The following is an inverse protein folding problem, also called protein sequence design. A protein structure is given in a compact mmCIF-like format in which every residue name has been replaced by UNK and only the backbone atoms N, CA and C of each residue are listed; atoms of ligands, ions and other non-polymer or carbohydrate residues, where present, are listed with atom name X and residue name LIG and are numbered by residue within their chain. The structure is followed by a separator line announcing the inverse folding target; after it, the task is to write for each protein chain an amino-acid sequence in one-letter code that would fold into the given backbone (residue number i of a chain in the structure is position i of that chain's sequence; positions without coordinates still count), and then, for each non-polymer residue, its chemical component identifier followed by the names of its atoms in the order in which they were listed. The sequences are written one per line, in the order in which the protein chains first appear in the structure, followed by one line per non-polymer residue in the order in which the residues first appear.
data_IF_545826578621
#
_entry.id   IF_545826578621
#
_cell.length_a   1.000
_cell.length_b   1.000
_cell.length_c   1.000
_cell.angle_alpha   90.00
_cell.angle_beta   90.00
_cell.angle_gamma   90.00
#
_symmetry.space_group_name_H-M   'P 1'
#
loop_
_entity.id
_entity.type
_entity.pdbx_description
1 polymer ?
#
# COMPACT_ATOMS: atom_id res chain seq x y z
N UNK A 1 13.34 -37.42 -34.58
CA UNK A 1 14.43 -37.13 -33.15
C UNK A 1 13.25 -35.67 -32.85
N UNK A 2 12.87 -35.88 -31.53
CA UNK A 2 12.10 -34.79 -30.91
C UNK A 2 13.04 -33.93 -29.85
N UNK A 3 13.51 -32.85 -30.23
CA UNK A 3 13.79 -31.38 -29.76
C UNK A 3 13.48 -31.45 -28.83
N UNK A 4 13.34 -31.83 -27.34
CA UNK A 4 13.47 -31.94 -25.88
C UNK A 4 13.46 -30.05 -25.83
N UNK A 5 12.56 -28.84 -25.60
CA UNK A 5 12.78 -27.89 -25.42
C UNK A 5 13.15 -27.55 -24.16
N UNK A 6 14.25 -27.15 -24.08
CA UNK A 6 15.00 -27.33 -22.35
C UNK A 6 14.18 -25.88 -21.81
N UNK A 7 13.22 -26.18 -21.28
CA UNK A 7 12.41 -24.85 -19.99
C UNK A 7 13.85 -24.34 -19.84
N UNK A 8 13.86 -22.53 -19.56
CA UNK A 8 14.95 -22.41 -18.71
C UNK A 8 14.55 -22.62 -17.60
N UNK A 9 16.32 -22.46 -16.97
CA UNK A 9 16.20 -23.16 -16.02
C UNK A 9 15.73 -22.27 -14.40
N UNK A 10 15.81 -20.91 -14.57
CA UNK A 10 14.80 -19.97 -14.31
C UNK A 10 13.02 -20.71 -14.00
N UNK A 11 12.34 -20.95 -15.71
CA UNK A 11 11.08 -21.16 -15.54
C UNK A 11 11.08 -22.38 -14.38
N UNK A 12 11.79 -23.62 -14.83
CA UNK A 12 11.87 -24.19 -14.23
C UNK A 12 12.02 -24.47 -12.52
N UNK A 13 12.88 -23.93 -11.85
CA UNK A 13 12.76 -23.01 -10.44
C UNK A 13 11.26 -22.64 -9.74
N UNK A 14 10.95 -21.48 -11.10
CA UNK A 14 9.57 -21.19 -10.57
C UNK A 14 8.59 -22.16 -10.67
N UNK A 15 8.52 -22.70 -11.17
CA UNK A 15 7.46 -24.10 -11.83
C UNK A 15 7.79 -24.80 -9.91
N UNK A 16 8.84 -25.10 -10.00
CA UNK A 16 8.70 -25.61 -8.30
C UNK A 16 8.39 -25.22 -7.72
N UNK A 17 8.72 -23.90 -6.98
CA UNK A 17 8.07 -22.82 -6.18
C UNK A 17 6.38 -22.93 -6.33
N UNK A 18 5.94 -22.87 -7.36
CA UNK A 18 4.75 -22.64 -7.35
C UNK A 18 3.94 -23.90 -7.01
N UNK A 19 4.56 -25.04 -7.36
CA UNK A 19 4.00 -26.57 -6.92
C UNK A 19 3.82 -26.16 -5.09
N UNK A 20 5.11 -26.29 -4.75
CA UNK A 20 5.23 -25.81 -3.29
C UNK A 20 4.29 -24.74 -2.71
N UNK A 21 4.24 -23.94 -3.29
CA UNK A 21 2.94 -22.89 -2.49
C UNK A 21 1.41 -23.44 -2.95
N UNK A 22 1.01 -24.41 -4.07
CA UNK A 22 0.08 -25.33 -4.36
C UNK A 22 -0.42 -26.39 -3.26
N UNK A 23 1.05 -27.15 -2.43
CA UNK A 23 0.79 -28.46 -1.99
C UNK A 23 0.86 -28.04 -0.58
N UNK A 24 1.11 -26.56 -0.02
CA UNK A 24 0.70 -26.14 1.18
C UNK A 24 -0.24 -25.39 1.29
N UNK A 25 -0.80 -24.87 0.08
CA UNK A 25 -2.33 -24.20 0.36
C UNK A 25 -3.57 -25.76 0.18
N UNK A 26 -3.04 -26.88 -0.73
CA UNK A 26 -4.30 -28.26 0.00
C UNK A 26 -4.00 -28.76 1.24
N UNK A 27 -3.01 -28.89 1.98
CA UNK A 27 -2.82 -28.85 3.03
C UNK A 27 -3.37 -27.92 3.90
N UNK A 28 -3.58 -26.42 3.94
CA UNK A 28 -4.44 -25.71 4.52
C UNK A 28 -5.92 -25.98 4.44
N UNK A 29 -6.13 -26.51 3.03
CA UNK A 29 -8.06 -26.89 3.08
C UNK A 29 -7.56 -27.71 3.52
N UNK A 30 -7.15 -29.36 3.72
CA UNK A 30 -7.59 -30.37 4.05
C UNK A 30 -7.39 -30.32 5.73
N UNK A 31 -6.74 -29.34 6.45
CA UNK A 31 -6.36 -29.36 8.03
C UNK A 31 -7.20 -28.18 8.47
N UNK A 32 -8.18 -27.87 8.72
CA UNK A 32 -8.83 -27.21 9.22
C UNK A 32 -8.68 -26.21 10.95
N UNK A 33 -7.94 -27.03 11.75
CA UNK A 33 -7.38 -26.81 13.07
C UNK A 33 -5.52 -26.02 12.33
N UNK A 34 -4.86 -26.17 11.64
CA UNK A 34 -3.85 -25.91 11.00
C UNK A 34 -4.05 -24.57 10.01
N UNK A 35 -4.81 -24.72 9.39
CA UNK A 35 -5.22 -23.87 8.65
C UNK A 35 -4.66 -22.18 8.61
N UNK A 36 -5.21 -21.66 9.59
CA UNK A 36 -4.42 -20.52 9.70
C UNK A 36 -3.08 -20.34 10.01
N UNK A 37 -2.34 -21.14 10.17
CA UNK A 37 -1.01 -21.45 10.57
C UNK A 37 -0.54 -21.39 9.49
N UNK A 38 -0.72 -22.41 8.87
CA UNK A 38 -0.22 -23.16 7.27
C UNK A 38 -0.05 -21.83 6.02
N UNK A 39 -1.62 -20.89 6.22
CA UNK A 39 -1.77 -19.76 5.36
C UNK A 39 -0.73 -18.48 6.03
N UNK A 40 -0.57 -18.60 7.18
CA UNK A 40 0.57 -17.16 7.89
C UNK A 40 2.09 -17.60 7.44
N UNK A 41 2.22 -19.07 7.70
CA UNK A 41 3.56 -19.09 7.42
C UNK A 41 3.85 -19.36 6.05
N UNK A 42 2.95 -19.29 5.24
CA UNK A 42 2.98 -19.55 3.31
C UNK A 42 3.03 -17.77 2.82
N UNK A 43 2.28 -16.72 3.62
CA UNK A 43 2.49 -15.73 3.51
C UNK A 43 4.14 -15.20 3.53
N UNK A 44 4.28 -15.61 5.14
CA UNK A 44 5.92 -15.49 5.48
C UNK A 44 6.25 -15.56 4.80
N UNK A 45 6.56 -16.81 3.74
CA UNK A 45 7.85 -17.62 2.92
C UNK A 45 7.34 -16.57 1.57
N UNK A 46 6.48 -16.25 1.28
CA UNK A 46 6.18 -15.72 -0.08
C UNK A 46 6.98 -14.28 0.04
N UNK A 47 6.89 -13.38 1.35
CA UNK A 47 6.84 -12.26 1.68
C UNK A 47 8.79 -12.13 1.28
N UNK A 48 9.18 -13.29 2.03
CA UNK A 48 10.66 -13.45 2.08
C UNK A 48 11.43 -12.65 0.77
N UNK A 49 12.34 -11.92 0.84
CA UNK A 49 13.37 -11.10 0.03
C UNK A 49 14.29 -13.00 -1.07
N UNK A 50 14.52 -12.12 -2.00
CA UNK A 50 15.18 -13.59 -2.85
C UNK A 50 16.30 -13.37 -2.64
N UNK A 51 17.41 -14.94 -1.84
CA UNK A 51 18.73 -14.65 -1.61
C UNK A 51 19.69 -14.25 -2.53
N UNK A 52 20.80 -14.20 -2.67
CA UNK A 52 21.69 -14.17 -3.59
C UNK A 52 21.52 -15.36 -4.70
N UNK A 53 21.41 -16.51 -3.69
CA UNK A 53 22.06 -17.86 -4.41
C UNK A 53 20.47 -17.77 -5.26
N UNK A 54 19.31 -17.45 -4.96
CA UNK A 54 18.09 -17.46 -5.49
C UNK A 54 18.15 -16.65 -7.19
N UNK A 55 18.89 -15.36 -6.76
CA UNK A 55 18.80 -14.33 -7.35
C UNK A 55 19.37 -14.73 -8.84
N UNK A 56 20.68 -15.40 -8.46
CA UNK A 56 21.37 -15.84 -9.50
C UNK A 56 20.70 -17.17 -10.89
N UNK A 57 19.69 -17.70 -10.08
CA UNK A 57 19.43 -18.59 -10.82
C UNK A 57 18.00 -18.13 -10.98
N UNK A 58 17.70 -17.08 -10.92
CA UNK A 58 16.23 -16.08 -11.56
C UNK A 58 17.05 -14.94 -12.38
N UNK A 59 17.92 -14.76 -11.99
CA UNK A 59 18.52 -13.33 -13.04
C UNK A 59 19.52 -14.27 -13.92
N UNK A 60 19.90 -15.75 -14.01
CA UNK A 60 20.87 -16.00 -14.78
C UNK A 60 20.29 -15.80 -16.33
N UNK A 61 19.78 -14.59 -16.99
CA UNK A 61 19.53 -14.23 -18.51
C UNK A 61 21.10 -14.53 -18.93
N UNK A 62 21.18 -14.85 -19.66
CA UNK A 62 22.86 -14.85 -20.66
C UNK A 62 23.39 -13.01 -20.66
N UNK A 63 24.55 -13.00 -20.31
CA UNK A 63 25.12 -11.44 -20.70
C UNK A 63 25.28 -11.34 -21.93
N UNK A 64 24.34 -10.04 -21.98
CA UNK A 64 24.48 -9.49 -23.88
C UNK A 64 23.40 -8.68 -23.63
N UNK A 65 23.59 -7.86 -22.89
CA UNK A 65 23.53 -5.64 -22.55
C UNK A 65 24.00 -5.29 -21.68
N UNK A 66 25.11 -4.53 -21.72
CA UNK A 66 26.17 -3.49 -20.82
C UNK A 66 24.76 -2.76 -20.85
N UNK A 67 23.49 -2.38 -20.43
CA UNK A 67 23.71 -1.08 -19.45
C UNK A 67 23.96 -0.90 -17.88
N UNK A 68 24.35 0.75 -17.99
CA UNK A 68 25.11 1.45 -17.55
C UNK A 68 24.73 1.11 -15.58
N UNK A 69 25.39 0.92 -14.78
CA UNK A 69 25.42 0.86 -13.33
C UNK A 69 23.87 1.84 -12.94
N UNK A 70 22.82 2.07 -13.26
CA UNK A 70 21.69 2.29 -12.33
C UNK A 70 21.58 2.30 -10.71
N UNK A 71 23.06 2.17 -10.24
CA UNK A 71 23.41 1.52 -8.78
C UNK A 71 22.59 1.92 -7.71
N UNK A 72 21.31 2.33 -7.70
CA UNK A 72 20.47 3.28 -6.76
C UNK A 72 18.79 2.53 -6.33
N UNK A 73 18.54 1.71 -7.55
CA UNK A 73 17.05 1.48 -7.25
C UNK A 73 16.68 0.30 -7.27
N UNK A 74 17.80 -1.07 -7.49
CA UNK A 74 17.14 -2.21 -7.24
C UNK A 74 16.94 -2.65 -5.71
N UNK A 75 15.51 -2.16 -5.80
CA UNK A 75 14.91 -2.73 -4.25
C UNK A 75 15.19 -4.11 -4.13
N UNK A 76 15.13 -4.27 -2.78
CA UNK A 76 14.63 -5.44 -2.27
C UNK A 76 13.96 -6.86 -2.95
N UNK A 77 14.49 -7.32 -3.96
CA UNK A 77 13.42 -8.15 -4.66
C UNK A 77 12.80 -9.14 -3.82
N UNK A 78 11.93 -9.49 -3.69
CA UNK A 78 10.72 -10.36 -3.04
C UNK A 78 10.07 -11.22 -3.83
N UNK A 79 10.43 -12.86 -3.36
CA UNK A 79 9.64 -13.61 -4.11
C UNK A 79 8.31 -13.58 -4.51
N UNK A 80 7.27 -12.67 -3.94
CA UNK A 80 6.20 -12.60 -4.37
C UNK A 80 6.44 -11.90 -5.93
N UNK A 81 7.27 -10.73 -5.95
CA UNK A 81 7.07 -9.87 -7.38
C UNK A 81 7.75 -10.30 -8.48
N UNK A 82 8.83 -11.86 -8.15
CA UNK A 82 8.96 -12.66 -9.16
C UNK A 82 7.75 -13.20 -9.62
N UNK A 83 7.01 -14.08 -8.57
CA UNK A 83 5.94 -15.06 -9.00
C UNK A 83 4.82 -14.30 -9.75
N UNK A 84 4.27 -12.94 -9.11
CA UNK A 84 3.94 -12.21 -9.94
C UNK A 84 3.89 -11.89 -11.29
N UNK A 85 5.09 -11.70 -11.75
CA UNK A 85 5.44 -11.70 -13.03
C UNK A 85 5.13 -13.41 -13.76
N UNK A 86 5.90 -14.25 -13.13
CA UNK A 86 5.42 -15.26 -14.00
C UNK A 86 4.44 -16.07 -14.24
N UNK A 87 3.73 -15.35 -13.01
CA UNK A 87 2.10 -16.07 -13.12
C UNK A 87 1.48 -14.82 -14.44
N UNK A 88 1.87 -13.85 -14.49
CA UNK A 88 1.30 -13.21 -16.02
C UNK A 88 2.15 -14.29 -17.46
N UNK A 89 3.09 -14.59 -17.18
CA UNK A 89 3.52 -15.01 -18.41
C UNK A 89 2.97 -16.80 -18.58
N UNK A 90 3.14 -17.43 -17.35
CA UNK A 90 2.56 -18.86 -16.99
C UNK A 90 1.51 -19.00 -16.39
N UNK A 91 0.03 -18.55 -16.92
CA UNK A 91 -1.03 -18.64 -16.31
C UNK A 91 -1.92 -19.80 -16.05
N UNK A 92 -1.40 -21.01 -16.59
CA UNK A 92 -1.84 -21.77 -16.41
C UNK A 92 -0.90 -22.86 -15.31
N UNK A 93 0.23 -22.52 -14.59
CA UNK A 93 0.52 -22.44 -13.40
C UNK A 93 -0.08 -21.71 -12.36
N UNK A 94 -0.41 -20.58 -12.12
CA UNK A 94 -0.99 -20.00 -11.04
C UNK A 94 -2.64 -20.38 -10.89
N UNK A 95 -2.84 -20.94 -12.02
CA UNK A 95 -5.15 -21.36 -12.30
C UNK A 95 -5.28 -22.19 -10.63
N UNK A 96 -4.60 -23.47 -10.14
CA UNK A 96 -4.61 -23.81 -9.34
C UNK A 96 -4.69 -23.41 -8.15
N UNK A 97 -3.48 -22.78 -8.13
CA UNK A 97 -3.23 -21.54 -6.89
C UNK A 97 -4.49 -20.82 -6.43
N UNK A 98 -5.04 -20.10 -7.63
CA UNK A 98 -6.04 -18.93 -7.20
C UNK A 98 -7.01 -19.79 -6.92
N UNK A 99 -7.92 -21.28 -7.75
CA UNK A 99 -8.65 -21.94 -7.67
C UNK A 99 -8.64 -22.39 -5.73
N UNK A 100 -7.55 -22.53 -5.56
CA UNK A 100 -7.25 -22.76 -3.75
C UNK A 100 -7.59 -21.83 -2.81
N UNK A 101 -6.85 -20.80 -3.57
CA UNK A 101 -6.94 -19.31 -2.60
C UNK A 101 -8.54 -19.05 -2.60
N UNK A 102 -9.30 -19.33 -3.76
CA UNK A 102 -10.97 -18.85 -3.63
C UNK A 102 -11.68 -19.52 -3.02
N UNK A 103 -11.38 -20.92 -2.58
CA UNK A 103 -11.51 -21.57 -1.63
C UNK A 103 -11.39 -21.31 -0.30
N UNK A 104 -10.45 -20.80 0.31
CA UNK A 104 -9.83 -20.52 1.59
C UNK A 104 -10.07 -19.11 1.60
N UNK A 105 -10.92 -18.02 0.85
CA UNK A 105 -10.98 -16.70 0.49
C UNK A 105 -11.75 -15.94 2.29
N UNK A 106 -12.54 -17.30 2.98
CA UNK A 106 -13.14 -16.67 4.40
C UNK A 106 -11.81 -16.66 5.69
N UNK A 107 -10.55 -16.95 5.18
CA UNK A 107 -8.94 -16.91 5.91
C UNK A 107 -8.68 -15.67 5.49
N UNK A 108 -8.43 -14.79 6.85
CA UNK A 108 -7.60 -13.38 6.48
C UNK A 108 -6.35 -13.14 5.89
N UNK A 109 -5.54 -15.00 6.23
CA UNK A 109 -4.28 -14.85 4.78
C UNK A 109 -4.46 -14.92 3.38
N UNK A 110 -5.64 -15.47 2.96
CA UNK A 110 -6.31 -15.68 1.77
C UNK A 110 -5.79 -14.46 0.83
N UNK A 111 -6.06 -13.37 0.99
CA UNK A 111 -6.68 -11.92 0.48
C UNK A 111 -4.88 -11.47 0.60
N UNK A 112 -4.07 -11.68 1.58
CA UNK A 112 -2.97 -10.88 1.28
C UNK A 112 -2.06 -11.80 0.61
N UNK A 113 -2.03 -13.27 0.43
CA UNK A 113 -1.55 -14.34 -0.29
C UNK A 113 -1.59 -13.76 -2.19
N UNK A 114 -3.29 -13.75 -2.03
CA UNK A 114 -3.53 -13.62 -3.49
C UNK A 114 -3.62 -12.36 -3.99
N UNK A 115 -2.87 -11.39 -3.11
CA UNK A 115 -2.21 -9.60 -3.39
C UNK A 115 -1.02 -9.37 -3.49
N UNK A 116 -0.42 -10.43 -3.34
CA UNK A 116 1.46 -10.43 -3.31
C UNK A 116 1.45 -11.48 -4.66
N UNK A 117 0.83 -12.55 -4.97
CA UNK A 117 1.08 -13.46 -6.14
C UNK A 117 0.18 -13.26 -7.52
N UNK A 118 -0.70 -12.23 -7.38
CA UNK A 118 -1.76 -12.21 -8.34
C UNK A 118 -2.10 -10.51 -8.78
N UNK A 119 -1.09 -9.78 -8.18
CA UNK A 119 -1.45 -8.65 -8.27
C UNK A 119 -1.14 -8.05 -9.82
N UNK A 120 -0.09 -8.56 -10.78
CA UNK A 120 -0.18 -7.95 -11.74
C UNK A 120 -0.92 -9.10 -13.10
N UNK A 121 -1.15 -10.33 -12.57
CA UNK A 121 -1.97 -10.98 -13.29
C UNK A 121 -3.43 -10.48 -13.48
N UNK A 122 -3.81 -10.13 -12.39
CA UNK A 122 -5.20 -9.23 -12.67
C UNK A 122 -5.74 -8.25 -13.78
N UNK A 123 -4.59 -7.75 -13.79
CA UNK A 123 -4.55 -6.73 -15.18
C UNK A 123 -4.06 -7.09 -16.18
N UNK A 124 -3.30 -7.98 -16.34
CA UNK A 124 -3.12 -8.82 -17.73
C UNK A 124 -3.71 -9.73 -18.35
N UNK A 125 -4.76 -10.36 -17.45
CA UNK A 125 -5.14 -11.39 -18.12
C UNK A 125 -7.37 -11.08 -18.30
N UNK A 126 -7.51 -11.58 -19.46
CA UNK A 126 -8.57 -10.72 -19.82
C UNK A 126 -9.65 -11.72 -18.69
N UNK A 127 -10.80 -11.57 -17.82
CA UNK A 127 -11.61 -11.82 -17.20
C UNK A 127 -13.20 -11.53 -17.62
N UNK A 128 -13.83 -12.54 -18.10
CA UNK A 128 -15.33 -12.39 -19.05
C UNK A 128 -16.38 -12.05 -18.01
N UNK A 129 -15.90 -12.42 -16.44
CA UNK A 129 -16.99 -12.47 -15.18
C UNK A 129 -16.94 -11.31 -14.70
N UNK A 130 -17.76 -10.46 -14.93
CA UNK A 130 -17.46 -8.80 -14.16
C UNK A 130 -17.68 -8.97 -12.57
N UNK A 131 -18.59 -9.79 -11.61
CA UNK A 131 -18.78 -10.71 -10.54
C UNK A 131 -17.64 -11.57 -9.89
N UNK A 132 -16.55 -11.80 -11.25
CA UNK A 132 -15.60 -12.61 -10.28
C UNK A 132 -14.35 -11.68 -10.64
N UNK A 133 -14.47 -10.81 -11.28
CA UNK A 133 -13.49 -9.38 -11.49
C UNK A 133 -13.63 -8.43 -10.32
N UNK A 134 -15.03 -8.39 -9.90
CA UNK A 134 -15.22 -7.01 -8.80
C UNK A 134 -14.43 -8.07 -7.69
N UNK A 135 -15.05 -9.31 -7.01
CA UNK A 135 -14.77 -9.90 -6.34
C UNK A 135 -12.69 -10.26 -5.93
N UNK A 136 -12.36 -10.28 -7.40
CA UNK A 136 -10.89 -10.15 -7.04
C UNK A 136 -10.29 -8.85 -6.94
N UNK A 137 -10.83 -7.55 -7.59
CA UNK A 137 -10.57 -6.57 -7.33
C UNK A 137 -10.68 -5.77 -5.83
N UNK A 138 -11.60 -6.53 -5.20
CA UNK A 138 -11.83 -5.94 -3.84
C UNK A 138 -11.05 -6.53 -3.11
N UNK A 139 -10.54 -8.12 -3.29
CA UNK A 139 -9.42 -8.87 -2.35
C UNK A 139 -8.25 -7.98 -2.60
N UNK A 140 -7.94 -8.04 -3.43
CA UNK A 140 -6.94 -7.45 -4.10
C UNK A 140 -6.65 -6.03 -2.99
N UNK A 141 -7.24 -4.89 -2.91
CA UNK A 141 -7.62 -4.09 -2.04
C UNK A 141 -7.49 -4.06 -0.35
N UNK A 142 -8.01 -5.02 -0.33
CA UNK A 142 -8.52 -5.39 1.02
C UNK A 142 -7.23 -6.17 1.52
N UNK A 143 -6.75 -6.88 0.47
CA UNK A 143 -4.92 -7.90 1.06
C UNK A 143 -3.95 -7.06 0.73
N UNK A 144 -4.17 -6.13 -0.66
CA UNK A 144 -2.62 -4.59 -0.13
C UNK A 144 -3.03 -3.79 0.76
N UNK A 145 -4.08 -3.35 1.70
CA UNK A 145 -4.32 -3.09 2.53
C UNK A 145 -3.95 -3.35 4.13
N UNK A 146 -4.35 -4.34 4.07
CA UNK A 146 -3.37 -5.40 5.09
C UNK A 146 -1.63 -5.09 4.88
N UNK A 147 -1.23 -5.94 4.13
CA UNK A 147 0.43 -5.77 4.02
C UNK A 147 0.97 -4.59 3.88
N UNK A 148 0.07 -3.73 3.60
CA UNK A 148 0.82 -1.90 3.95
C UNK A 148 0.85 -1.65 5.38
N UNK A 149 -0.45 -2.25 6.12
CA UNK A 149 -0.19 -2.14 7.03
C UNK A 149 0.58 -2.80 8.24
N UNK A 150 1.03 -3.68 7.41
CA UNK A 150 2.34 -4.97 8.29
C UNK A 150 3.54 -3.63 8.23
N UNK A 151 3.84 -3.69 6.80
CA UNK A 151 5.01 -2.40 6.67
C UNK A 151 5.12 -1.06 7.36
N UNK A 152 3.34 -0.60 7.68
CA UNK A 152 3.85 0.43 8.61
C UNK A 152 4.09 -0.02 9.87
N UNK A 153 3.50 -1.47 10.48
CA UNK A 153 3.87 -1.60 11.46
C UNK A 153 5.40 -2.56 12.49
N UNK A 154 5.81 -2.76 11.19
CA UNK A 154 6.96 -3.50 11.07
C UNK A 154 8.26 -1.90 10.74
N UNK A 155 7.84 -1.09 10.70
CA UNK A 155 8.27 0.36 10.12
C UNK A 155 9.64 -0.48 8.73
N UNK A 156 8.77 -1.38 7.79
CA UNK A 156 9.86 -1.11 7.34
C UNK A 156 8.88 -1.04 5.02
N UNK A 157 9.50 -1.28 4.53
CA UNK A 157 9.28 -1.12 3.03
C UNK A 157 9.10 -2.29 1.96
N UNK A 158 8.99 -3.72 2.71
CA UNK A 158 8.92 -4.68 2.23
C UNK A 158 7.98 -5.13 0.65
N UNK A 159 6.65 -4.31 1.23
CA UNK A 159 6.18 -4.32 -0.14
C UNK A 159 5.90 -3.30 -0.95
N UNK A 160 7.07 -2.77 -0.70
CA UNK A 160 7.10 -1.20 -1.77
C UNK A 160 6.95 -1.92 -3.64
N UNK A 161 7.55 -2.95 -4.01
CA UNK A 161 7.08 -2.99 -5.47
C UNK A 161 5.90 -2.94 -5.83
N UNK A 162 4.69 -3.88 -4.76
CA UNK A 162 3.51 -4.11 -4.96
C UNK A 162 2.93 -2.65 -5.20
N UNK A 163 3.42 -1.93 -4.19
CA UNK A 163 2.64 -0.36 -4.31
C UNK A 163 2.89 0.11 -5.55
N UNK A 164 4.65 0.45 -5.42
CA UNK A 164 4.56 1.05 -6.94
C UNK A 164 4.25 0.62 -7.98
N UNK A 165 4.04 -0.52 -8.23
CA UNK A 165 3.25 -1.31 -9.13
C UNK A 165 1.77 -0.74 -9.61
N UNK A 166 1.37 -0.42 -7.98
CA UNK A 166 -0.34 -0.76 -7.89
C UNK A 166 -0.35 1.10 -8.43
N UNK A 167 0.48 1.63 -7.80
CA UNK A 167 0.47 3.38 -8.13
C UNK A 167 1.07 3.61 -9.77
N UNK A 168 1.72 3.59 -10.09
CA UNK A 168 2.41 3.61 -11.23
C UNK A 168 2.19 3.49 -12.29
N UNK A 169 1.93 1.66 -12.50
CA UNK A 169 1.13 0.84 -13.61
C UNK A 169 0.07 0.45 -13.62
N UNK A 170 -0.77 1.08 -12.67
CA UNK A 170 -2.36 0.60 -12.53
C UNK A 170 -3.31 2.08 -12.55
N UNK A 171 -2.96 2.79 -11.32
CA UNK A 171 -3.92 3.99 -10.66
C UNK A 171 -3.46 4.81 -12.06
N UNK A 172 -2.45 5.09 -12.33
CA UNK A 172 -2.03 6.28 -13.29
C UNK A 172 -2.18 6.15 -14.36
N UNK A 173 -2.19 4.79 -15.09
CA UNK A 173 -2.69 3.92 -16.55
C UNK A 173 -4.04 3.70 -16.79
N UNK A 174 -4.64 4.79 -17.48
CA UNK A 174 -6.40 4.73 -17.88
C UNK A 174 -6.67 3.53 -18.46
N UNK A 175 -5.92 2.87 -18.81
CA UNK A 175 -5.99 1.53 -20.10
C UNK A 175 -6.02 0.41 -19.17
N UNK A 176 -5.37 0.56 -17.89
CA UNK A 176 -5.47 -0.98 -17.09
C UNK A 176 -6.70 -0.57 -15.97
N UNK A 177 -6.77 0.68 -15.45
CA UNK A 177 -7.34 1.04 -14.42
C UNK A 177 -8.97 0.97 -14.87
N UNK A 178 -8.93 1.05 -16.17
CA UNK A 178 -10.75 1.07 -16.87
C UNK A 178 -11.07 -0.56 -16.66
N UNK A 179 -10.16 -1.56 -16.77
CA UNK A 179 -10.11 -2.56 -16.72
C UNK A 179 -10.95 -3.03 -15.48
N UNK A 180 -10.51 -2.89 -14.31
CA UNK A 180 -11.54 -2.78 -13.04
C UNK A 180 -12.90 -2.38 -13.19
N UNK A 181 -14.01 -2.99 -11.91
CA UNK A 181 -14.99 -2.01 -11.85
C UNK A 181 -15.07 -0.80 -10.68
N UNK A 182 -15.88 0.44 -11.53
CA UNK A 182 -15.61 1.40 -10.67
C UNK A 182 -15.65 1.91 -9.47
N UNK A 183 -15.90 0.47 -8.28
CA UNK A 183 -16.19 0.18 -7.34
C UNK A 183 -14.71 0.22 -6.30
N UNK A 184 -13.95 -0.79 -7.81
CA UNK A 184 -12.45 -1.34 -6.89
C UNK A 184 -12.13 -0.19 -7.53
N UNK A 185 -11.70 0.60 -8.78
CA UNK A 185 -11.05 1.69 -9.11
C UNK A 185 -11.17 2.85 -8.03
N UNK A 186 -12.28 2.83 -6.91
CA UNK A 186 -12.63 4.15 -5.58
C UNK A 186 -11.77 3.30 -4.83
N UNK A 187 -12.20 2.13 -4.48
CA UNK A 187 -11.20 1.02 -3.06
C UNK A 187 -9.58 1.31 -3.33
N UNK A 188 -8.79 1.12 -4.86
CA UNK A 188 -7.91 1.31 -5.16
C UNK A 188 -7.28 3.13 -4.71
N UNK A 189 -8.07 3.81 -5.22
CA UNK A 189 -7.65 5.47 -5.27
C UNK A 189 -7.31 5.60 -3.16
N UNK A 190 -8.57 5.19 -2.54
CA UNK A 190 -8.36 5.27 -1.48
C UNK A 190 -7.16 4.84 -0.42
N UNK A 191 -7.28 3.39 -1.14
CA UNK A 191 -5.88 2.51 -0.57
C UNK A 191 -4.76 3.25 -0.75
N UNK A 192 -4.29 3.78 -2.14
CA UNK A 192 -3.07 4.52 -2.64
C UNK A 192 -3.07 6.06 -1.45
N UNK A 193 -4.07 6.59 -1.63
CA UNK A 193 -4.27 7.56 -0.45
C UNK A 193 -3.79 7.40 0.56
N UNK A 194 -3.94 6.50 1.34
CA UNK A 194 -3.48 6.28 2.53
C UNK A 194 -1.64 6.28 2.61
N UNK A 195 -1.06 5.35 1.45
CA UNK A 195 -0.04 5.28 1.70
C UNK A 195 1.20 5.25 0.96
N UNK A 196 0.67 6.70 -0.19
CA UNK A 196 1.77 7.23 -0.70
C UNK A 196 2.52 8.25 -0.27
N UNK A 197 2.57 8.92 1.01
CA UNK A 197 3.20 9.18 1.70
C UNK A 197 4.12 7.88 2.36
N UNK A 198 4.25 7.16 2.82
CA UNK A 198 4.58 6.10 3.49
C UNK A 198 6.07 5.94 2.95
N UNK A 199 5.18 5.19 1.27
CA UNK A 199 6.39 4.85 0.54
C UNK A 199 7.44 5.97 -0.15
N UNK A 200 7.13 7.45 -0.22
CA UNK A 200 8.02 8.10 -0.44
C UNK A 200 7.52 8.96 -1.69
N UNK A 201 6.54 8.77 -2.47
CA UNK A 201 5.72 8.88 -3.58
C UNK A 201 5.24 10.31 -3.75
N UNK A 202 5.48 10.97 -2.87
CA UNK A 202 4.83 12.30 -3.16
C UNK A 202 5.19 13.21 -3.99
N UNK A 203 5.98 12.84 -4.68
CA UNK A 203 6.10 13.61 -6.02
C UNK A 203 5.73 13.08 -7.26
N UNK A 204 4.64 12.17 -6.99
CA UNK A 204 3.56 11.30 -7.81
C UNK A 204 2.25 11.83 -7.39
N UNK A 205 2.07 13.14 -6.53
CA UNK A 205 0.54 12.82 -5.96
C UNK A 205 -0.14 13.65 -6.99
N UNK A 206 0.40 15.00 -7.55
CA UNK A 206 -0.04 15.83 -8.82
C UNK A 206 -0.95 14.56 -9.71
N UNK A 207 -0.13 13.56 -10.12
CA UNK A 207 -0.60 13.24 -11.36
C UNK A 207 -1.52 12.22 -10.83
N UNK A 208 -1.02 11.51 -9.65
CA UNK A 208 -2.00 10.70 -9.20
C UNK A 208 -3.12 11.20 -8.79
N UNK A 209 -3.58 12.73 -8.62
CA UNK A 209 -5.10 13.34 -8.01
C UNK A 209 -5.49 13.30 -9.52
N UNK A 210 -4.90 13.70 -10.31
CA UNK A 210 -5.70 14.03 -11.69
C UNK A 210 -6.46 12.81 -12.23
N UNK A 211 -6.02 11.36 -11.53
CA UNK A 211 -6.84 10.26 -12.25
C UNK A 211 -7.65 9.53 -11.46
N UNK A 212 -8.10 10.57 -10.86
CA UNK A 212 -9.06 10.19 -9.44
C UNK A 212 -10.52 10.14 -10.47
N UNK A 213 -10.92 8.55 -9.95
CA UNK A 213 -12.19 8.18 -10.53
C UNK A 213 -13.51 8.58 -10.23
N UNK A 214 -14.07 8.54 -10.61
CA UNK A 214 -15.90 9.38 -10.44
C UNK A 214 -16.51 8.36 -8.99
N UNK A 215 -16.65 9.45 -8.19
CA UNK A 215 -17.36 9.21 -6.90
C UNK A 215 -18.62 9.75 -6.51
N UNK A 216 -19.91 9.04 -6.66
CA UNK A 216 -21.04 9.28 -6.25
C UNK A 216 -21.41 10.66 -5.39
N UNK A 217 -20.37 10.65 -4.00
CA UNK A 217 -20.32 11.57 -3.29
C UNK A 217 -19.35 13.03 -2.99
N UNK A 218 -18.93 13.11 -4.66
CA UNK A 218 -17.85 14.07 -4.81
C UNK A 218 -18.53 15.42 -4.58
N UNK A 219 -19.80 15.72 -4.82
CA UNK A 219 -21.15 16.74 -4.44
C UNK A 219 -20.89 17.26 -3.07
N UNK A 220 -20.74 16.45 -2.01
CA UNK A 220 -20.51 16.42 -0.64
C UNK A 220 -19.29 16.73 -0.01
N UNK A 221 -18.12 15.91 -0.21
CA UNK A 221 -16.91 15.69 -0.03
C UNK A 221 -16.11 16.60 -0.34
N UNK A 222 -16.24 16.92 -1.92
CA UNK A 222 -15.25 18.01 -2.63
C UNK A 222 -14.45 17.12 -3.92
N UNK A 223 -13.38 17.78 -4.54
CA UNK A 223 -12.60 17.28 -5.40
C UNK A 223 -11.45 16.39 -5.38
N UNK A 224 -11.08 15.83 -5.78
CA UNK A 224 -9.66 14.57 -6.02
C UNK A 224 -8.92 14.95 -4.70
N UNK A 225 -8.41 16.49 -4.47
CA UNK A 225 -7.59 16.61 -3.45
C UNK A 225 -8.73 16.39 -2.00
N UNK A 226 -9.69 16.83 -1.79
CA UNK A 226 -10.53 16.37 -0.75
C UNK A 226 -11.04 15.33 -0.13
N UNK A 227 -11.36 14.13 -1.22
CA UNK A 227 -11.08 12.74 -0.95
C UNK A 227 -9.58 12.72 -0.38
N UNK A 228 -8.41 12.81 -1.07
CA UNK A 228 -7.11 12.55 -0.87
C UNK A 228 -6.76 13.09 0.87
N UNK A 229 -6.63 14.37 1.26
CA UNK A 229 -7.12 15.00 2.41
C UNK A 229 -7.71 14.22 3.50
N UNK A 230 -8.69 13.77 3.20
CA UNK A 230 -9.62 13.09 3.83
C UNK A 230 -9.22 12.17 4.85
N UNK A 231 -8.56 11.10 3.65
CA UNK A 231 -8.01 9.52 3.48
C UNK A 231 -7.17 9.90 4.53
N UNK A 232 -6.10 10.47 4.28
CA UNK A 232 -4.54 11.23 4.90
C UNK A 232 -5.11 11.55 6.64
N UNK A 233 -6.02 12.23 6.61
CA UNK A 233 -6.05 12.72 7.80
C UNK A 233 -7.01 11.21 8.51
N UNK A 234 -7.65 10.86 8.40
CA UNK A 234 -8.39 9.29 8.45
C UNK A 234 -7.21 8.03 9.19
N UNK A 235 -6.11 8.60 8.27
CA UNK A 235 -4.78 7.58 8.33
C UNK A 235 -4.19 8.22 9.81
N UNK A 236 -3.69 9.19 9.48
CA UNK A 236 -3.17 10.15 10.49
C UNK A 236 -3.39 9.55 12.40
N UNK A 237 -4.94 9.46 12.27
CA UNK A 237 -5.33 9.28 13.44
C UNK A 237 -5.36 7.39 13.60
N UNK A 238 -4.98 7.06 13.14
CA UNK A 238 -4.87 5.46 13.01
C UNK A 238 -3.19 4.65 13.35
N UNK A 239 -2.62 5.85 12.71
CA UNK A 239 -1.13 5.69 13.18
C UNK A 239 -0.76 5.47 14.50
N UNK A 240 -0.33 4.16 15.10
CA UNK A 240 0.34 4.00 16.91
C UNK A 240 1.55 4.01 16.32
N UNK A 241 2.66 3.77 15.56
CA UNK A 241 3.99 3.54 15.44
C UNK A 241 4.48 5.07 15.48
N UNK A 242 5.34 5.58 16.24
CA UNK A 242 5.85 7.27 15.71
C UNK A 242 6.61 7.20 14.86
N UNK A 243 7.71 6.53 14.54
CA UNK A 243 8.49 6.47 13.35
C UNK A 243 7.83 6.94 11.84
N UNK A 244 6.51 6.29 11.85
CA UNK A 244 6.05 6.71 11.06
C UNK A 244 4.56 7.84 11.27
N UNK A 245 4.37 7.94 11.98
CA UNK A 245 3.83 9.15 12.23
C UNK A 245 4.72 10.56 11.94
N UNK A 246 5.94 10.36 12.55
CA UNK A 246 6.82 11.77 12.46
C UNK A 246 7.05 11.30 10.62
N UNK A 247 7.16 10.25 9.99
CA UNK A 247 7.39 10.32 8.71
C UNK A 247 6.06 11.45 7.82
N UNK A 248 4.62 10.50 8.31
CA UNK A 248 3.92 11.22 7.49
C UNK A 248 3.85 12.81 8.01
N UNK A 249 4.18 13.18 8.87
CA UNK A 249 3.87 14.29 9.34
C UNK A 249 4.82 15.38 8.24
N UNK A 250 6.04 15.23 8.58
CA UNK A 250 7.18 16.02 8.10
C UNK A 250 7.33 15.57 6.62
N UNK A 251 6.10 14.72 5.69
CA UNK A 251 5.55 14.96 4.32
C UNK A 251 4.90 15.25 4.04
N UNK A 252 4.38 15.95 4.90
CA UNK A 252 2.57 16.98 4.78
C UNK A 252 3.19 17.94 4.07
N UNK A 253 3.84 18.68 3.99
CA UNK A 253 4.39 19.19 3.09
C UNK A 253 3.75 19.74 1.18
N UNK A 254 3.55 18.23 1.33
CA UNK A 254 3.48 17.94 -0.60
C UNK A 254 1.51 18.68 -0.38
N UNK A 255 0.99 18.82 0.74
CA UNK A 255 0.10 19.62 0.73
C UNK A 255 -0.21 21.15 0.56
N UNK A 256 1.04 21.82 0.53
CA UNK A 256 1.24 23.56 0.51
C UNK A 256 0.50 23.75 -0.58
N UNK A 257 0.15 24.65 -1.05
CA UNK A 257 -0.49 25.37 -1.66
C UNK A 257 -1.93 24.69 -2.72
N UNK A 258 -2.35 23.58 -1.96
CA UNK A 258 -3.48 22.72 -2.36
C UNK A 258 -4.79 23.55 -2.22
N UNK A 259 -5.31 23.80 -2.96
CA UNK A 259 -7.17 24.66 -2.57
C UNK A 259 -7.89 23.33 -2.38
N UNK A 260 -8.25 23.58 -0.93
CA UNK A 260 -8.97 22.29 0.05
C UNK A 260 -10.40 22.88 0.32
N UNK A 261 -11.50 22.54 0.13
CA UNK A 261 -12.85 22.99 0.77
C UNK A 261 -12.74 23.22 2.16
N UNK A 262 -13.60 24.11 2.55
CA UNK A 262 -13.41 24.22 4.44
C UNK A 262 -13.49 23.33 5.18
N UNK A 263 -14.18 22.35 4.94
CA UNK A 263 -14.64 21.12 5.71
C UNK A 263 -13.60 20.42 5.84
N UNK A 264 -12.77 20.15 4.63
CA UNK A 264 -12.14 19.23 4.71
C UNK A 264 -10.54 20.04 5.40
N UNK A 265 -10.15 21.25 4.91
CA UNK A 265 -8.99 22.26 5.67
C UNK A 265 -9.47 22.50 7.35
N UNK A 266 -10.47 22.34 7.60
CA UNK A 266 -11.00 22.04 9.47
C UNK A 266 -10.95 20.66 9.70
N UNK A 267 -11.22 19.70 9.12
CA UNK A 267 -10.71 18.10 9.34
C UNK A 267 -9.03 18.10 9.68
N UNK A 268 -8.16 18.39 8.55
CA UNK A 268 -6.99 18.20 8.28
C UNK A 268 -6.72 19.42 9.74
N UNK A 269 -6.59 20.53 10.03
CA UNK A 269 -6.50 20.82 11.15
C UNK A 269 -6.80 20.58 12.23
N UNK A 270 -7.77 20.51 12.32
CA UNK A 270 -8.47 19.57 13.66
C UNK A 270 -7.68 18.18 13.88
N UNK A 271 -7.64 17.85 13.02
CA UNK A 271 -6.77 15.98 13.58
C UNK A 271 -4.81 16.53 13.37
N UNK A 272 -4.39 18.01 12.85
CA UNK A 272 -3.27 17.84 13.46
C UNK A 272 -3.08 18.66 14.98
N UNK A 273 -4.16 19.44 15.29
CA UNK A 273 -4.17 19.91 16.81
C UNK A 273 -4.61 18.57 17.60
N UNK A 274 -4.93 17.56 17.83
CA UNK A 274 -5.01 16.11 18.03
C UNK A 274 -3.31 16.00 18.53
N UNK A 275 -2.40 16.11 17.66
CA UNK A 275 -1.23 15.67 17.96
C UNK A 275 -0.45 16.97 18.83
N UNK A 276 -1.00 18.01 18.81
CA UNK A 276 -0.23 19.23 19.60
C UNK A 276 -0.34 19.57 21.10
N UNK A 277 -1.08 18.55 21.19
CA UNK A 277 -1.38 18.73 23.18
C UNK A 277 -0.70 17.64 24.24
N UNK A 278 -0.39 17.60 25.17
CA UNK A 278 0.08 16.63 26.08
C UNK A 278 -1.06 16.18 27.00
N UNK A 279 -1.48 15.13 26.02
CA UNK A 279 -2.94 14.41 26.71
C UNK A 279 -3.89 13.78 26.06
N UNK A 280 -4.81 12.85 26.36
CA UNK A 280 -5.52 11.69 25.78
C UNK A 280 -6.18 12.60 24.59
N UNK A 281 -6.99 11.98 23.72
CA UNK A 281 -6.87 10.31 23.67
C UNK A 281 -5.38 9.55 22.99
N UNK A 282 -4.23 10.65 22.30
CA UNK A 282 -3.34 9.95 21.98
C UNK A 282 -1.77 9.73 22.47
N UNK A 283 -1.70 10.58 23.56
CA UNK A 283 -0.51 11.08 24.43
C UNK A 283 0.65 11.30 23.89
N UNK A 284 0.54 12.22 22.22
CA UNK A 284 1.81 12.13 21.25
C UNK A 284 2.91 12.54 22.23
N UNK A 285 4.38 12.40 21.64
CA UNK A 285 5.49 12.25 22.51
C UNK A 285 5.76 13.74 21.93
N UNK A 286 6.68 14.82 22.07
CA UNK A 286 7.33 15.84 21.93
C UNK A 286 8.05 16.01 20.44
N UNK A 287 8.55 14.77 19.91
CA UNK A 287 8.82 15.34 18.48
C UNK A 287 7.39 14.71 17.66
N UNK A 288 6.40 14.26 18.09
CA UNK A 288 5.16 14.31 17.17
C UNK A 288 4.60 15.39 17.27
N UNK A 289 4.59 16.07 19.04
CA UNK A 289 4.12 17.92 18.89
C UNK A 289 5.00 18.07 17.88
N UNK A 290 5.97 18.57 18.09
CA UNK A 290 6.78 19.33 17.50
C UNK A 290 6.53 19.51 15.43
N UNK A 291 6.46 18.12 15.16
CA UNK A 291 6.81 18.10 14.27
C UNK A 291 4.46 18.30 13.80
N UNK A 292 3.64 17.92 14.42
CA UNK A 292 2.50 18.42 13.89
C UNK A 292 2.10 20.26 14.16
N UNK A 293 2.76 20.99 15.10
CA UNK A 293 3.20 22.42 14.90
C UNK A 293 3.50 22.52 13.63
N UNK A 294 4.74 21.85 13.20
CA UNK A 294 5.56 22.62 11.85
C UNK A 294 4.87 22.39 10.63
N UNK A 295 4.13 20.96 10.70
CA UNK A 295 2.76 20.84 9.67
C UNK A 295 1.67 22.06 9.55
N UNK A 296 1.38 22.29 10.79
CA UNK A 296 0.34 23.29 11.29
C UNK A 296 0.79 24.67 10.57
N UNK A 297 2.02 25.15 11.01
CA UNK A 297 2.35 26.06 10.66
C UNK A 297 2.73 26.32 9.22
N UNK A 298 3.31 25.37 8.87
CA UNK A 298 3.42 25.15 7.24
C UNK A 298 2.39 25.23 6.32
N UNK A 299 1.06 24.71 6.59
CA UNK A 299 -0.22 24.17 5.84
C UNK A 299 -1.00 25.74 6.11
N UNK A 300 -1.31 25.96 7.03
CA UNK A 300 -2.47 27.41 7.88
C UNK A 300 -1.52 28.41 8.12
N UNK A 301 -0.59 28.83 7.33
CA UNK A 301 0.20 29.99 7.73
C UNK A 301 -0.56 31.51 8.40
N UNK A 302 -2.10 31.40 7.82
CA UNK A 302 -2.84 32.65 7.96
C UNK A 302 -3.02 32.17 9.54
N UNK A 303 -2.63 31.43 10.78
CA UNK A 303 -3.37 31.67 11.99
C UNK A 303 -2.49 32.20 12.60
N UNK A 304 -2.76 33.23 12.80
CA UNK A 304 -2.06 34.46 13.83
C UNK A 304 -2.02 34.31 14.98
N UNK A 305 -0.70 34.72 15.79
CA UNK A 305 -0.71 34.73 17.35
C UNK A 305 -2.03 34.12 18.28
N UNK A 306 -2.48 35.32 17.55
CA UNK A 306 -3.82 35.61 18.66
C UNK A 306 -4.90 34.77 18.77
N UNK A 307 -5.28 33.50 17.53
CA UNK A 307 -5.39 32.44 17.43
C UNK A 307 -4.55 31.74 18.11
N UNK A 308 -3.42 31.26 18.43
CA UNK A 308 -3.08 30.29 19.62
C UNK A 308 -3.32 30.90 20.87
N UNK A 309 -4.11 31.97 21.28
CA UNK A 309 -4.12 32.00 22.69
C UNK A 309 -6.18 31.79 23.03
N UNK A 310 -6.55 31.67 21.79
CA UNK A 310 -8.58 31.37 22.10
C UNK A 310 -8.21 29.66 21.71
N UNK A 311 -7.75 29.06 21.39
CA UNK A 311 -8.08 27.39 21.74
C UNK A 311 -7.97 26.67 23.23
N UNK A 312 -8.47 25.98 23.81
CA UNK A 312 -8.54 25.76 25.07
C UNK A 312 -7.66 25.19 25.86
N UNK A 313 -6.53 24.49 24.92
CA UNK A 313 -5.40 23.94 25.13
C UNK A 313 -4.35 24.72 25.29
N UNK A 314 -4.06 26.41 24.31
CA UNK A 314 -3.40 26.84 25.09
C UNK A 314 -3.17 27.95 26.27
N UNK A 315 -4.62 28.15 26.86
CA UNK A 315 -5.11 29.02 27.89
C UNK A 315 -4.54 28.11 29.22
N UNK A 316 -4.23 26.99 29.18
CA UNK A 316 -3.85 26.03 30.31
C UNK A 316 -2.36 26.20 30.22
N UNK A 317 -1.18 26.20 29.39
CA UNK A 317 -0.19 26.69 29.32
C UNK A 317 0.43 27.87 29.80
N UNK A 318 -0.08 28.72 29.27
CA UNK A 318 0.28 30.17 29.79
C UNK A 318 -0.14 30.23 31.27
N UNK A 319 -0.80 29.78 31.90
CA UNK A 319 -0.79 29.79 33.68
C UNK A 319 -0.08 29.08 34.17
N UNK A 320 0.58 27.41 33.43
CA UNK A 320 1.42 26.82 34.59
C UNK A 320 2.58 27.71 33.96
N UNK A 321 2.79 28.59 33.42
CA UNK A 321 4.22 28.88 33.64
C UNK A 321 4.48 30.78 33.73
N UNK A 322 3.15 30.58 34.84
CA UNK A 322 3.39 31.87 35.25
C UNK A 322 3.39 31.50 37.01
N UNK A 323 3.49 30.25 36.83
CA UNK A 323 3.61 29.28 38.46
C UNK A 323 4.87 28.46 38.59
N UNK A 324 5.81 29.48 38.24
CA UNK A 324 7.05 28.05 37.97
C UNK A 324 8.39 29.61 38.06
#
# INVERSE_FOLDING_TARGET
MARASATPRSSAYLSALSQEIEKKLQRALASPPQRRNLLQELFADVALEVDDRARDIILSREEDTISPADDSHLGQLCFYDVLADYYVQAPESGKPILDLIVQLWSQSFASHIFSLLFHKWLFEVQLDNPEVLLRYSSALAQGATNVFWIDIQTNTRRFQSLFCYLLDEVAVEPARLNKIPVQAQRDLYLLLSRFILFYNSGDKLDTFLKHCPTFPNAFLIGGPTDFFVTELADQLQKLKVEPVLLHYLSNLKVLQGMELRMATSTRLKTCLYSFTSPGGPMYPTRAVRHAAWDALDLLFPLFDWRSRTLHPVYSAHLQRRSTA
#
